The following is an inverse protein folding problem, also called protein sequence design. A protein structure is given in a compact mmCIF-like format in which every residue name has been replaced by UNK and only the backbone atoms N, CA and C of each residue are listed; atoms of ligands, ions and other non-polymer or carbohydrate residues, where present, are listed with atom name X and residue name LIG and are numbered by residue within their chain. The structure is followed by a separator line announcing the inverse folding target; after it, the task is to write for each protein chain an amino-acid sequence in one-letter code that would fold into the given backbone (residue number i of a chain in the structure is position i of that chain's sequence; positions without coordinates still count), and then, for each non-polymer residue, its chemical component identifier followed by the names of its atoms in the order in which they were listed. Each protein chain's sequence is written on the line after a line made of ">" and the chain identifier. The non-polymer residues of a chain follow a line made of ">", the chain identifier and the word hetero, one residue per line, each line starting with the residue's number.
data_IF_717740512117
#
_entry.id   IF_717740512117
#
_cell.length_a   1.000
_cell.length_b   1.000
_cell.length_c   1.000
_cell.angle_alpha   90.00
_cell.angle_beta   90.00
_cell.angle_gamma   90.00
#
_symmetry.space_group_name_H-M   'P 1'
#
loop_
_entity.id
_entity.type
_entity.pdbx_description
1 polymer ?
#
# COMPACT_ATOMS: atom_id res chain seq x y z
N UNK A 1 14.93 -16.15 13.95
CA UNK A 1 15.34 -15.03 13.11
C UNK A 1 14.26 -13.96 12.74
N UNK A 2 14.67 -12.73 13.15
CA UNK A 2 14.31 -11.52 13.31
C UNK A 2 13.55 -10.96 12.06
N UNK A 3 11.81 -11.16 11.92
CA UNK A 3 11.33 -10.12 11.34
C UNK A 3 11.31 -8.39 11.53
N UNK A 4 12.73 -8.15 11.44
CA UNK A 4 13.22 -6.47 11.80
C UNK A 4 12.57 -5.71 10.84
N UNK A 5 11.61 -5.60 10.72
CA UNK A 5 10.93 -4.32 9.41
C UNK A 5 11.17 -3.04 10.04
N UNK A 6 12.06 -2.41 9.15
CA UNK A 6 12.32 -0.97 9.61
C UNK A 6 11.61 0.02 9.01
N UNK A 7 11.23 1.23 9.97
CA UNK A 7 10.10 1.81 9.59
C UNK A 7 10.86 2.66 9.12
N UNK A 8 10.44 3.36 7.83
CA UNK A 8 10.69 4.57 6.55
C UNK A 8 9.99 5.53 6.79
N UNK A 9 10.83 6.66 7.54
CA UNK A 9 9.90 7.49 8.24
C UNK A 9 8.94 8.61 6.57
N UNK A 10 7.93 8.85 6.13
CA UNK A 10 7.46 9.75 5.36
C UNK A 10 6.68 10.12 5.64
N UNK A 11 6.24 11.70 5.14
CA UNK A 11 5.83 12.76 5.14
C UNK A 11 4.62 12.35 4.03
N UNK A 12 3.63 13.13 4.62
CA UNK A 12 2.27 13.73 3.80
C UNK A 12 2.81 14.53 2.43
N UNK A 13 4.15 14.97 2.30
CA UNK A 13 4.07 15.89 1.11
C UNK A 13 5.40 15.00 0.76
N UNK A 14 5.79 14.12 0.86
CA UNK A 14 6.69 13.23 0.24
C UNK A 14 6.60 12.86 -0.94
N UNK A 15 6.96 13.21 -2.06
CA UNK A 15 6.92 12.22 -3.27
C UNK A 15 7.02 10.81 -3.30
N UNK A 16 6.09 10.38 -3.59
CA UNK A 16 5.82 8.54 -3.37
C UNK A 16 7.02 7.96 -4.23
N UNK A 17 7.23 8.18 -5.86
CA UNK A 17 8.45 7.53 -6.56
C UNK A 17 9.86 7.59 -6.18
N UNK A 18 10.22 9.03 -5.09
CA UNK A 18 10.98 9.20 -4.65
C UNK A 18 11.38 8.03 -3.37
N UNK A 19 9.90 8.41 -2.25
CA UNK A 19 10.56 7.23 -1.37
C UNK A 19 10.48 5.82 -1.89
N UNK A 20 9.79 5.38 -3.16
CA UNK A 20 9.67 3.94 -3.43
C UNK A 20 10.97 3.20 -4.01
N UNK A 21 12.08 4.62 -4.65
CA UNK A 21 13.21 4.11 -5.28
C UNK A 21 13.84 4.30 -3.81
N UNK A 22 14.02 5.03 -3.06
CA UNK A 22 14.91 5.29 -1.78
C UNK A 22 14.67 3.98 -1.04
N UNK A 23 13.42 3.38 -0.37
CA UNK A 23 13.28 2.35 0.08
C UNK A 23 13.94 1.07 -0.83
N UNK A 24 13.41 0.99 -1.58
CA UNK A 24 14.16 -0.11 -2.73
C UNK A 24 16.08 -0.16 -2.77
N UNK A 25 16.20 0.96 -3.04
CA UNK A 25 17.89 0.87 -2.58
C UNK A 25 18.12 0.40 -1.22
N UNK A 26 17.88 1.14 -0.52
CA UNK A 26 17.92 1.11 1.52
C UNK A 26 17.70 -0.81 1.65
N UNK A 27 16.43 -1.39 0.85
CA UNK A 27 16.32 -2.69 1.29
C UNK A 27 17.44 -3.50 0.29
N UNK A 28 17.64 -3.20 -0.22
CA UNK A 28 18.74 -3.89 -1.07
C UNK A 28 20.09 -3.87 -1.17
N UNK A 29 20.51 -2.73 -0.35
CA UNK A 29 21.25 -1.90 0.32
C UNK A 29 22.28 -2.71 1.90
N UNK A 30 21.24 -2.53 2.73
CA UNK A 30 21.03 -3.37 3.78
C UNK A 30 20.49 -4.75 4.07
N UNK A 31 19.94 -5.47 3.02
CA UNK A 31 19.27 -6.43 3.27
C UNK A 31 18.40 -6.68 3.94
N UNK A 32 17.43 -5.44 4.57
CA UNK A 32 16.40 -6.10 5.05
C UNK A 32 15.15 -5.12 5.07
N UNK A 33 14.18 -5.73 5.12
CA UNK A 33 13.01 -5.33 4.63
C UNK A 33 12.48 -3.53 5.11
N UNK A 34 12.23 -2.77 4.72
CA UNK A 34 11.62 -1.05 4.82
C UNK A 34 10.26 -1.19 4.81
N UNK A 35 9.23 -0.65 5.76
CA UNK A 35 7.82 -0.37 5.68
C UNK A 35 7.66 1.04 5.79
N UNK A 36 7.13 1.49 5.10
CA UNK A 36 7.03 3.20 4.44
C UNK A 36 5.42 3.18 4.60
N UNK A 37 4.89 4.25 5.05
CA UNK A 37 3.32 4.64 5.31
C UNK A 37 3.08 6.27 4.98
N UNK A 38 1.99 5.93 3.50
CA UNK A 38 1.88 7.09 2.35
C UNK A 38 0.57 7.28 2.40
N UNK A 39 -0.34 8.54 3.21
CA UNK A 39 -1.89 8.63 2.47
C UNK A 39 -2.97 7.41 3.25
N UNK A 40 -2.14 6.97 4.39
CA UNK A 40 -3.05 5.72 4.80
C UNK A 40 -2.68 4.34 4.56
N UNK A 41 -1.85 4.00 3.41
CA UNK A 41 -1.14 3.16 3.03
C UNK A 41 -0.45 2.30 3.24
N UNK A 42 -0.21 1.15 3.87
CA UNK A 42 1.24 0.91 5.07
C UNK A 42 1.46 -0.12 3.69
N UNK A 43 3.00 -0.11 3.05
CA UNK A 43 3.06 -0.81 2.40
C UNK A 43 4.78 -1.08 3.10
N UNK A 44 5.13 -2.84 3.17
CA UNK A 44 6.80 -3.39 3.29
C UNK A 44 7.24 -3.55 1.67
N UNK A 45 8.45 -3.25 1.55
CA UNK A 45 8.93 -3.48 0.52
C UNK A 45 10.73 -4.48 0.90
N UNK A 46 10.67 -5.26 0.75
CA UNK A 46 11.44 -6.44 0.52
C UNK A 46 12.88 -6.45 -0.55
N UNK A 47 13.96 -6.85 0.19
CA UNK A 47 15.13 -6.82 -1.15
C UNK A 47 14.28 -7.99 -2.04
N UNK A 48 15.06 -7.13 -3.43
CA UNK A 48 14.91 -8.05 -4.86
C UNK A 48 13.47 -7.31 -4.92
N UNK A 49 12.46 -6.60 -4.41
CA UNK A 49 11.55 -6.08 -5.35
C UNK A 49 11.76 -4.68 -6.03
N UNK A 50 10.94 -4.44 -7.12
CA UNK A 50 11.38 -3.16 -7.86
C UNK A 50 10.46 -2.05 -7.46
N UNK A 51 10.89 -0.58 -7.98
CA UNK A 51 9.85 0.60 -7.73
C UNK A 51 8.22 0.13 -8.03
N UNK A 52 8.75 -0.35 -9.66
CA UNK A 52 7.27 -0.77 -9.93
C UNK A 52 6.13 -1.51 -9.36
N UNK A 53 6.49 -2.90 -8.41
CA UNK A 53 5.76 -3.31 -7.83
C UNK A 53 5.27 -2.89 -6.64
N UNK A 54 6.33 -2.27 -6.04
CA UNK A 54 5.59 -1.46 -4.92
C UNK A 54 4.85 -0.58 -5.02
N UNK A 55 5.13 0.11 -6.31
CA UNK A 55 4.28 1.61 -6.78
C UNK A 55 2.82 1.26 -6.47
N UNK A 56 2.98 -0.21 -7.41
CA UNK A 56 1.45 -1.10 -7.78
C UNK A 56 0.71 -1.46 -6.76
N UNK A 57 1.31 -1.86 -5.56
CA UNK A 57 0.77 -1.99 -4.02
C UNK A 57 0.46 -1.23 -3.53
N UNK A 58 0.92 0.34 -3.59
CA UNK A 58 0.86 1.64 -3.41
C UNK A 58 -0.46 2.22 -3.63
N UNK A 59 -0.50 2.04 -4.58
CA UNK A 59 -1.84 2.39 -5.68
C UNK A 59 -3.27 1.60 -5.29
N UNK A 60 -2.91 0.11 -4.94
CA UNK A 60 -3.70 -1.03 -4.98
C UNK A 60 -4.12 -0.45 -3.50
N UNK A 61 -3.50 -0.40 -1.99
CA UNK A 61 -3.90 -0.47 -1.18
C UNK A 61 -4.56 1.50 -1.59
N UNK A 62 -4.28 2.53 -1.58
CA UNK A 62 -5.39 3.60 -2.26
C UNK A 62 -6.42 3.90 -2.78
N UNK A 63 -6.27 2.96 -3.42
CA UNK A 63 -7.82 2.44 -4.25
C UNK A 63 -8.46 1.56 -3.47
N UNK A 64 -8.09 0.80 -2.18
CA UNK A 64 -8.62 0.16 -0.89
C UNK A 64 -8.84 1.07 -0.41
N UNK A 65 -8.24 1.53 0.19
CA UNK A 65 -8.60 2.79 1.26
C UNK A 65 -9.04 3.99 1.06
N UNK A 66 -9.46 4.64 -0.60
CA UNK A 66 -10.21 5.07 -1.09
C UNK A 66 -11.74 5.00 -1.17
N UNK A 67 -12.01 3.76 -1.49
CA UNK A 67 -13.20 2.82 -1.08
C UNK A 67 -13.83 3.38 -0.11
N UNK A 68 -15.10 4.03 0.35
CA UNK A 68 -15.54 4.69 1.53
C UNK A 68 -15.71 3.27 1.80
N UNK A 69 -15.42 2.54 3.32
CA UNK A 69 -16.29 1.76 3.63
C UNK A 69 -17.50 1.55 4.01
N UNK A 70 -18.28 2.65 3.40
CA UNK A 70 -19.60 3.23 3.50
C UNK A 70 -20.63 3.05 1.37
N UNK A 71 -19.43 1.97 1.24
CA UNK A 71 -19.97 1.51 -0.51
C UNK A 71 -20.84 0.09 0.50
N UNK A 72 -21.42 0.41 0.81
CA UNK A 72 -22.26 -1.00 1.13
C UNK A 72 -22.71 -1.67 -0.11
N UNK A 73 -22.95 -2.85 0.01
CA UNK A 73 -22.79 -3.46 -1.65
C UNK A 73 -24.29 -3.51 -1.93
N UNK A 74 -24.62 -3.15 -3.79
CA UNK A 74 -25.70 -3.02 -3.90
C UNK A 74 -26.73 -4.12 -3.79
N UNK A 75 -27.24 -4.67 -2.31
CA UNK A 75 -27.92 -5.67 -2.45
C UNK A 75 -28.52 -6.20 -3.85
N UNK A 76 -28.17 -7.09 -4.52
CA UNK A 76 -28.72 -7.56 -5.39
C UNK A 76 -30.14 -8.03 -5.40
N UNK A 77 -30.87 -7.92 -5.80
CA UNK A 77 -32.14 -8.24 -6.54
C UNK A 77 -32.54 -9.01 -5.12
N UNK A 78 -33.53 -8.24 -4.59
CA UNK A 78 -34.86 -8.94 -3.76
C UNK A 78 -36.18 -8.92 -4.68
N UNK A 79 -36.98 -9.57 -5.14
CA UNK A 79 -38.46 -9.47 -5.87
C UNK A 79 -39.43 -8.55 -5.22
N UNK A 80 -39.73 -7.39 -6.40
CA UNK A 80 -41.13 -7.16 -5.85
C UNK A 80 -41.82 -7.93 -6.66
N UNK A 81 -42.94 -8.61 -5.64
CA UNK A 81 -43.37 -9.27 -5.86
C UNK A 81 -45.67 -8.03 -5.97
N UNK A 82 -46.35 -8.48 -5.96
CA UNK A 82 -47.72 -8.10 -6.37
C UNK A 82 -48.01 -7.37 -7.35
N UNK A 83 -49.29 -7.10 -8.40
CA UNK A 83 -49.89 -7.82 -7.89
C UNK A 83 -50.84 -7.48 -9.33
#
# INVERSE_FOLDING_TARGET
>A
MGDHVEDYPTAETDYLPHIINRCVEKANRHNVPYRFRLNGAVVVVSPGQTAGAVNEEVQRQWRMNRLPRDAAPPATAGAAATG
#
